data_IF_245746370701
#
_entry.id   IF_245746370701
#
_cell.length_a   1.000
_cell.length_b   1.000
_cell.length_c   1.000
_cell.angle_alpha   90.00
_cell.angle_beta   90.00
_cell.angle_gamma   90.00
#
_symmetry.space_group_name_H-M   'P 1'
#
loop_
_entity.id
_entity.type
_entity.pdbx_description
1 polymer ?
#
# COMPACT_ATOMS: atom_id res chain seq x y z
N UNK A 1 -10.36 23.70 20.86
CA UNK A 1 -11.50 22.90 21.15
C UNK A 1 -10.91 21.44 21.73
N UNK A 2 -10.46 21.19 22.45
CA UNK A 2 -10.00 19.67 22.70
C UNK A 2 -11.34 19.15 22.87
N UNK A 3 -12.21 18.48 21.70
CA UNK A 3 -13.25 17.11 22.08
C UNK A 3 -12.49 16.37 22.79
N UNK A 4 -12.92 15.39 23.70
CA UNK A 4 -12.88 14.90 24.45
C UNK A 4 -12.81 13.10 24.00
N UNK A 5 -11.47 13.17 23.32
CA UNK A 5 -11.35 11.76 23.18
C UNK A 5 -12.41 10.39 23.79
N UNK A 6 -13.57 9.87 23.32
CA UNK A 6 -14.10 9.13 23.70
C UNK A 6 -13.31 7.30 23.63
N UNK A 7 -12.70 7.22 24.41
CA UNK A 7 -11.81 5.60 24.34
C UNK A 7 -12.85 4.61 24.19
N UNK A 8 -14.14 4.53 25.04
CA UNK A 8 -15.07 3.77 24.79
C UNK A 8 -15.52 3.28 23.54
N UNK A 9 -15.53 4.18 22.73
CA UNK A 9 -15.94 4.21 21.14
C UNK A 9 -14.82 3.99 20.48
N UNK A 10 -13.56 3.59 20.94
CA UNK A 10 -12.68 3.12 20.01
C UNK A 10 -12.58 2.33 19.52
N UNK A 11 -12.12 1.48 17.72
CA UNK A 11 -11.93 -0.11 17.75
C UNK A 11 -10.64 -0.25 18.28
N UNK A 12 -9.98 -1.69 18.32
CA UNK A 12 -8.52 -1.65 18.40
C UNK A 12 -7.92 -1.14 17.70
N UNK A 13 -8.12 -1.46 16.26
CA UNK A 13 -7.05 -0.98 15.24
C UNK A 13 -6.80 0.56 15.74
N UNK A 14 -7.93 1.33 16.26
CA UNK A 14 -7.55 2.74 16.93
C UNK A 14 -7.04 3.25 17.51
N UNK A 15 -7.11 2.05 19.23
CA UNK A 15 -6.90 2.15 20.12
C UNK A 15 -4.69 1.42 20.50
N UNK A 16 -4.64 0.85 19.04
CA UNK A 16 -3.58 0.69 19.03
C UNK A 16 -2.57 1.45 17.71
N UNK A 17 -3.13 2.76 17.50
CA UNK A 17 -2.52 3.72 16.79
C UNK A 17 -2.50 3.72 15.07
N UNK A 18 -2.98 2.22 15.01
CA UNK A 18 -2.81 1.84 13.39
C UNK A 18 -3.92 2.31 12.36
N UNK A 19 -5.24 3.05 13.10
CA UNK A 19 -6.19 3.79 12.19
C UNK A 19 -6.38 4.89 12.90
N UNK A 20 -7.21 5.90 12.24
CA UNK A 20 -7.75 7.28 12.71
C UNK A 20 -8.12 7.09 13.80
N UNK A 21 -8.83 8.13 14.79
CA UNK A 21 -9.44 7.74 15.54
C UNK A 21 -10.65 8.20 15.41
N UNK A 22 -10.84 9.39 13.96
CA UNK A 22 -11.70 9.82 13.32
C UNK A 22 -12.97 8.94 12.51
N UNK A 23 -12.10 8.69 11.48
CA UNK A 23 -12.64 7.88 10.21
C UNK A 23 -12.35 5.89 10.43
N UNK A 24 -11.39 5.79 11.32
CA UNK A 24 -11.39 4.42 11.03
C UNK A 24 -10.28 3.99 9.98
N UNK A 25 -9.48 5.05 9.24
CA UNK A 25 -8.52 4.40 7.89
C UNK A 25 -7.45 4.38 8.90
N UNK A 26 -6.54 4.28 7.65
CA UNK A 26 -5.05 4.05 7.96
C UNK A 26 -4.46 5.10 7.49
N UNK A 27 -4.00 5.93 8.07
CA UNK A 27 -3.28 7.29 7.82
C UNK A 27 -2.23 7.46 7.19
N UNK A 28 -2.53 8.31 5.71
CA UNK A 28 -1.21 8.13 4.65
C UNK A 28 0.10 8.66 5.50
N UNK A 29 -0.52 10.07 5.67
CA UNK A 29 0.09 11.08 7.01
C UNK A 29 -0.57 11.35 8.65
N UNK A 30 0.34 10.42 9.12
CA UNK A 30 -0.16 10.08 10.16
C UNK A 30 0.43 11.63 11.43
N UNK A 31 -0.22 12.12 12.30
CA UNK A 31 -0.71 13.23 12.78
C UNK A 31 -1.02 12.36 14.38
N UNK A 32 -0.08 12.30 15.06
CA UNK A 32 -0.04 12.02 16.54
C UNK A 32 -1.06 12.79 17.08
N UNK A 33 -2.10 12.05 17.99
CA UNK A 33 -3.21 13.20 18.77
C UNK A 33 -2.47 13.09 20.09
N UNK A 34 -2.31 12.08 20.25
CA UNK A 34 -2.01 11.79 21.88
C UNK A 34 -0.87 10.44 22.37
N UNK A 35 0.16 11.00 22.63
CA UNK A 35 1.16 10.33 22.99
C UNK A 35 1.20 9.62 24.11
N UNK A 36 1.06 8.74 25.03
CA UNK A 36 1.18 7.95 26.49
C UNK A 36 2.31 6.98 26.69
N UNK A 37 2.60 6.41 27.74
CA UNK A 37 4.11 5.21 27.99
C UNK A 37 3.04 4.12 27.04
N UNK A 38 1.77 3.65 26.98
CA UNK A 38 1.01 2.56 26.51
C UNK A 38 0.15 2.90 25.58
N UNK A 39 -0.10 4.08 25.01
CA UNK A 39 -0.90 4.03 23.86
C UNK A 39 -0.56 5.43 22.99
N UNK A 40 -0.65 5.42 21.95
CA UNK A 40 -0.25 6.21 20.52
C UNK A 40 -1.74 6.58 19.94
N UNK A 41 -2.13 7.64 20.08
CA UNK A 41 -3.59 7.70 19.17
C UNK A 41 -3.09 8.75 18.12
N UNK A 42 -3.87 8.43 16.31
CA UNK A 42 -3.57 8.91 15.36
C UNK A 42 -4.53 9.55 14.88
N UNK A 43 -4.49 10.57 14.32
CA UNK A 43 -5.59 11.16 13.30
C UNK A 43 -5.15 10.96 11.42
N UNK A 44 -6.05 11.29 10.65
CA UNK A 44 -5.62 11.41 9.77
C UNK A 44 -5.43 13.42 9.63
N UNK A 45 -4.82 13.63 8.69
CA UNK A 45 -4.59 15.23 8.15
C UNK A 45 -6.55 15.64 7.79
N UNK A 46 -6.31 16.64 7.78
CA UNK A 46 -7.47 17.45 7.86
C UNK A 46 -8.14 17.52 6.42
N UNK A 47 -7.35 16.92 5.30
CA UNK A 47 -7.32 17.06 3.96
C UNK A 47 -8.23 15.51 3.88
N UNK A 48 -7.69 14.43 4.60
CA UNK A 48 -7.93 13.18 4.31
C UNK A 48 -9.24 13.31 5.34
N UNK A 49 -9.17 13.81 6.18
CA UNK A 49 -10.67 13.79 6.95
C UNK A 49 -11.83 13.98 6.05
N UNK A 50 -11.48 15.30 5.27
CA UNK A 50 -12.46 16.03 4.19
C UNK A 50 -12.91 15.00 3.36
N UNK A 51 -12.37 13.83 2.85
CA UNK A 51 -11.82 13.15 1.96
C UNK A 51 -12.69 11.64 2.45
N UNK A 52 -12.57 11.62 3.67
CA UNK A 52 -13.58 10.35 4.27
C UNK A 52 -14.86 10.75 4.40
N UNK A 53 -15.22 11.67 4.53
CA UNK A 53 -16.47 12.36 5.53
C UNK A 53 -17.24 12.37 3.87
N UNK A 54 -16.52 12.43 2.59
CA UNK A 54 -17.74 12.82 1.80
C UNK A 54 -18.80 11.33 0.78
N UNK A 55 -19.58 12.35 0.35
CA UNK A 55 -20.90 11.33 0.18
C UNK A 55 -20.67 11.11 -1.53
N UNK A 56 -20.27 10.01 -2.14
CA UNK A 56 -20.45 9.46 -3.08
C UNK A 56 -21.55 9.07 -4.04
N UNK A 57 -22.04 9.44 -4.72
CA UNK A 57 -23.20 8.26 -5.10
C UNK A 57 -23.14 7.34 -5.29
N UNK A 58 -21.73 6.89 -6.03
CA UNK A 58 -21.95 5.13 -6.30
C UNK A 58 -21.27 4.22 -5.00
N UNK A 59 -21.01 5.04 -3.88
CA UNK A 59 -20.61 4.05 -3.01
C UNK A 59 -21.79 3.82 -2.07
N UNK A 60 -21.69 2.47 -1.96
CA UNK A 60 -23.25 1.80 -1.12
C UNK A 60 -22.66 1.59 -0.03
N UNK A 61 -21.58 1.86 0.59
CA UNK A 61 -20.73 1.18 1.66
C UNK A 61 -19.33 2.44 2.31
N UNK A 62 -19.30 2.23 3.37
CA UNK A 62 -18.20 3.45 4.21
C UNK A 62 -17.05 2.44 3.47
N UNK A 63 -16.20 3.87 3.17
CA UNK A 63 -14.62 3.46 2.41
C UNK A 63 -13.87 2.15 3.24
N UNK A 64 -13.42 1.25 3.04
CA UNK A 64 -12.09 -0.11 4.32
C UNK A 64 -11.04 0.84 4.72
N UNK A 65 -10.95 0.85 5.54
CA UNK A 65 -9.59 1.51 6.04
C UNK A 65 -8.25 1.58 5.29
N UNK A 66 -8.27 0.93 4.29
CA UNK A 66 -6.98 1.25 3.43
C UNK A 66 -7.40 1.90 2.31
N UNK A 67 -8.41 2.40 2.26
CA UNK A 67 -9.07 3.31 0.48
C UNK A 67 -8.15 4.53 1.02
N UNK A 68 -7.84 5.15 0.04
CA UNK A 68 -7.60 6.52 -0.22
C UNK A 68 -8.49 7.62 -0.29
N UNK A 69 -9.71 6.86 -0.90
CA UNK A 69 -10.65 8.33 -0.59
C UNK A 69 -11.06 8.58 -2.01
N UNK A 70 -10.00 8.86 -2.37
CA UNK A 70 -9.73 9.42 -3.67
C UNK A 70 -11.12 9.03 -4.96
N UNK A 71 -12.82 9.37 -4.70
CA UNK A 71 -13.39 8.93 -5.62
C UNK A 71 -14.22 10.16 -5.91
N UNK A 72 -14.70 10.22 -6.75
CA UNK A 72 -15.81 11.34 -7.44
C UNK A 72 -17.01 10.67 -7.93
N UNK A 73 -18.16 11.97 -8.26
CA UNK A 73 -19.15 11.51 -8.76
C UNK A 73 -19.24 11.30 -10.15
N UNK A 74 -18.37 11.96 -10.70
CA UNK A 74 -17.83 11.93 -12.05
C UNK A 74 -16.71 10.98 -12.40
N UNK A 75 -16.57 9.94 -11.39
CA UNK A 75 -15.63 8.45 -11.79
C UNK A 75 -16.09 7.88 -12.70
N UNK A 76 -15.54 7.59 -13.96
CA UNK A 76 -15.62 6.99 -14.99
C UNK A 76 -15.94 5.42 -14.73
N UNK A 77 -17.09 4.80 -15.21
CA UNK A 77 -17.77 3.16 -14.34
C UNK A 77 -16.15 2.16 -14.39
N UNK A 78 -15.81 2.18 -14.96
CA UNK A 78 -14.55 1.17 -15.03
C UNK A 78 -13.38 1.70 -14.00
N UNK A 79 -13.17 2.87 -13.37
CA UNK A 79 -12.51 3.32 -12.46
C UNK A 79 -12.79 3.37 -10.92
N UNK A 80 -14.77 3.05 -10.65
CA UNK A 80 -15.36 3.11 -9.48
C UNK A 80 -14.58 1.68 -8.90
N UNK A 81 -13.65 2.33 -7.98
CA UNK A 81 -13.20 1.00 -7.19
C UNK A 81 -12.79 2.03 -5.40
N UNK A 82 -12.37 1.17 -4.41
CA UNK A 82 -11.24 1.51 -3.33
C UNK A 82 -9.95 1.30 -3.96
N UNK A 83 -8.94 2.32 -3.85
CA UNK A 83 -7.64 2.16 -3.88
C UNK A 83 -6.72 2.38 -2.72
N UNK A 84 -5.51 1.34 -2.17
CA UNK A 84 -4.94 2.43 -1.30
C UNK A 84 -3.79 3.23 -1.67
N UNK A 85 -4.06 4.21 -0.43
CA UNK A 85 -2.43 4.85 -0.64
C UNK A 85 -1.69 4.27 -0.37
N UNK A 86 -1.53 3.29 0.58
CA UNK A 86 -0.27 2.61 0.55
C UNK A 86 0.16 1.57 -0.33
N UNK A 87 1.39 2.13 -1.16
CA UNK A 87 2.24 1.59 -2.39
C UNK A 87 3.19 0.49 -1.49
N UNK A 88 3.46 -0.56 -1.95
CA UNK A 88 4.84 -1.54 -1.48
C UNK A 88 5.45 -1.40 -2.72
N UNK A 89 6.86 -1.17 -3.22
CA UNK A 89 8.16 -0.85 -4.17
C UNK A 89 9.24 -1.61 -3.98
N UNK A 90 8.98 -2.19 -4.92
CA UNK A 90 11.03 -3.21 -4.58
C UNK A 90 11.66 -3.03 -5.91
N UNK A 91 12.83 -2.57 -5.66
CA UNK A 91 13.48 -1.78 -6.65
C UNK A 91 14.25 -3.32 -7.49
N UNK A 92 14.27 -3.26 -8.59
CA UNK A 92 14.94 -4.27 -9.20
C UNK A 92 15.82 -3.64 -9.83
N UNK A 93 17.20 -3.96 -8.89
CA UNK A 93 18.26 -2.95 -9.24
C UNK A 93 19.54 -3.52 -10.74
N UNK A 94 19.03 -5.13 -11.23
CA UNK A 94 19.80 -5.27 -12.04
C UNK A 94 18.98 -5.55 -13.01
N UNK A 95 18.07 -4.81 -13.32
CA UNK A 95 16.72 -4.76 -14.62
C UNK A 95 17.55 -2.97 -15.36
N UNK A 96 17.02 -2.87 -16.37
CA UNK A 96 17.26 -1.90 -16.82
C UNK A 96 17.06 -0.45 -16.08
N UNK A 97 17.10 0.46 -16.25
CA UNK A 97 16.98 1.77 -15.64
C UNK A 97 16.15 2.06 -17.15
N UNK A 98 14.66 2.88 -16.16
CA UNK A 98 13.62 3.18 -16.83
C UNK A 98 13.71 5.05 -16.41
N UNK A 99 13.54 5.93 -17.45
CA UNK A 99 13.53 7.29 -18.19
C UNK A 99 12.48 7.74 -17.63
N UNK A 100 11.80 8.70 -16.55
CA UNK A 100 11.24 9.51 -16.20
C UNK A 100 11.00 10.70 -16.67
N UNK A 101 10.31 11.57 -17.57
CA UNK A 101 10.23 13.11 -18.16
C UNK A 101 11.76 13.40 -18.84
N UNK A 102 11.52 14.29 -19.30
CA UNK A 102 13.18 14.99 -19.98
C UNK A 102 14.38 14.59 -19.53
N UNK A 103 15.07 14.03 -19.94
CA UNK A 103 16.52 13.56 -19.81
C UNK A 103 18.10 14.68 -19.38
N UNK A 104 17.47 15.61 -19.33
CA UNK A 104 18.22 17.14 -19.16
C UNK A 104 18.81 17.28 -17.91
N UNK A 105 17.52 16.71 -17.09
CA UNK A 105 17.21 17.09 -15.53
C UNK A 105 16.77 16.05 -14.81
N UNK A 106 16.37 15.19 -14.74
CA UNK A 106 15.62 14.05 -13.47
C UNK A 106 15.59 12.68 -13.48
N UNK A 107 15.51 12.33 -12.29
CA UNK A 107 16.27 10.92 -11.80
C UNK A 107 16.01 9.54 -12.92
N UNK A 108 17.01 9.12 -12.90
CA UNK A 108 17.14 7.46 -13.56
C UNK A 108 16.64 7.07 -11.90
N UNK A 109 15.81 5.66 -12.03
CA UNK A 109 14.70 4.94 -11.23
C UNK A 109 15.28 3.91 -11.79
N UNK A 110 15.27 2.53 -11.54
CA UNK A 110 15.32 1.28 -11.63
C UNK A 110 14.09 0.77 -11.95
N UNK A 111 14.02 0.00 -12.84
CA UNK A 111 12.56 -0.83 -12.62
C UNK A 111 12.29 -1.27 -11.28
N UNK A 112 10.80 -1.47 -11.02
CA UNK A 112 10.41 -2.03 -9.47
C UNK A 112 8.98 -3.08 -10.01
N UNK A 113 8.94 -3.82 -8.97
CA UNK A 113 7.88 -4.50 -8.77
C UNK A 113 6.99 -3.36 -7.66
N UNK A 114 5.71 -3.11 -8.20
CA UNK A 114 4.70 -2.45 -7.43
C UNK A 114 3.48 -3.32 -6.84
N UNK A 115 2.87 -3.01 -5.20
CA UNK A 115 2.00 -3.42 -5.15
C UNK A 115 1.21 -2.45 -4.36
N UNK A 116 -0.03 -2.79 -4.72
CA UNK A 116 -1.57 -1.46 -3.99
C UNK A 116 -2.70 -2.81 -3.91
N UNK A 117 -3.60 -2.39 -3.25
CA UNK A 117 -4.78 -2.59 -2.72
C UNK A 117 -5.85 -2.38 -3.25
N UNK A 118 -6.47 -3.00 -4.23
CA UNK A 118 -7.42 -2.21 -5.19
C UNK A 118 -9.26 -3.05 -4.73
N UNK A 119 -10.05 -2.96 -4.90
CA UNK A 119 -11.83 -3.38 -4.95
C UNK A 119 -12.24 -2.09 -5.57
N UNK A 120 -12.59 -3.49 -6.89
CA UNK A 120 -13.91 -2.51 -7.82
C UNK A 120 -15.10 -2.47 -7.04
N UNK A 121 -15.86 -1.91 -7.52
CA UNK A 121 -17.28 -0.96 -6.82
C UNK A 121 -18.39 -2.44 -6.96
N UNK A 122 -17.76 -3.17 -7.88
CA UNK A 122 -18.58 -4.85 -8.16
C UNK A 122 -17.91 -6.18 -7.67
N UNK A 123 -17.32 -5.64 -7.44
CA UNK A 123 -16.06 -7.01 -6.19
C UNK A 123 -16.01 -6.73 -4.92
N UNK A 124 -16.24 -7.95 -4.25
CA UNK A 124 -16.87 -8.46 -3.03
C UNK A 124 -15.72 -8.38 -2.36
N UNK A 125 -14.46 -8.32 -2.67
CA UNK A 125 -13.48 -8.64 -1.68
C UNK A 125 -12.13 -7.92 -2.27
N UNK A 126 -11.17 -7.11 -1.64
CA UNK A 126 -10.03 -6.87 -1.51
C UNK A 126 -8.93 -7.76 -2.60
N UNK A 127 -8.32 -7.11 -3.37
CA UNK A 127 -7.43 -7.85 -4.14
C UNK A 127 -5.89 -6.93 -4.02
N UNK A 128 -4.77 -7.75 -4.05
CA UNK A 128 -3.53 -6.94 -4.18
C UNK A 128 -3.31 -7.24 -5.53
N UNK A 129 -3.06 -5.76 -6.29
CA UNK A 129 -2.40 -5.94 -7.40
C UNK A 129 -0.95 -5.84 -7.15
N UNK A 130 -0.23 -6.72 -8.41
CA UNK A 130 1.08 -6.70 -8.33
C UNK A 130 1.35 -6.85 -9.73
N UNK A 131 2.40 -5.86 -9.81
CA UNK A 131 3.30 -5.80 -11.52
C UNK A 131 4.71 -5.19 -11.75
N UNK A 132 4.92 -4.90 -12.85
CA UNK A 132 5.77 -3.69 -13.31
C UNK A 132 5.52 -2.41 -13.47
N UNK A 133 6.18 -1.50 -11.97
CA UNK A 133 6.02 -0.29 -12.30
C UNK A 133 4.11 0.01 -11.81
N UNK A 134 4.16 1.18 -12.44
CA UNK A 134 2.33 1.66 -12.45
C UNK A 134 1.74 1.49 -13.46
N UNK A 135 2.14 0.02 -14.43
CA UNK A 135 1.96 0.03 -15.92
C UNK A 135 0.63 -1.40 -15.54
N UNK A 136 -0.42 -1.03 -16.77
CA UNK A 136 -1.13 -2.33 -17.03
C UNK A 136 -0.78 -3.45 -16.43
N UNK A 137 0.47 -3.83 -16.58
CA UNK A 137 1.38 -5.17 -17.01
C UNK A 137 1.36 -5.63 -15.22
N UNK A 138 -0.03 -6.59 -14.83
CA UNK A 138 0.51 -7.02 -13.62
C UNK A 138 -0.60 -8.11 -13.17
N UNK A 139 -1.15 -8.77 -11.86
CA UNK A 139 -1.67 -9.59 -11.14
C UNK A 139 -2.81 -8.95 -10.53
N UNK A 140 -3.79 -9.76 -10.46
CA UNK A 140 -4.48 -9.54 -9.06
C UNK A 140 -4.46 -10.70 -8.42
N UNK A 141 -4.12 -10.72 -6.62
CA UNK A 141 -3.97 -11.64 -6.38
C UNK A 141 -4.94 -11.94 -4.72
N UNK A 142 -5.63 -12.59 -4.53
CA UNK A 142 -6.27 -12.42 -3.58
C UNK A 142 -5.53 -12.71 -2.23
N UNK A 143 -5.90 -12.07 -1.49
CA UNK A 143 -4.70 -12.28 0.25
C UNK A 143 -4.18 -13.58 0.39
N UNK A 144 -5.36 -14.94 -0.17
CA UNK A 144 -4.41 -16.02 -0.16
C UNK A 144 -3.46 -16.44 -1.11
N UNK A 145 -3.38 -16.27 -1.90
CA UNK A 145 -2.96 -16.30 -2.95
C UNK A 145 -1.17 -15.31 -2.80
N UNK A 146 -1.43 -14.15 -2.48
CA UNK A 146 -0.81 -13.27 -2.40
C UNK A 146 0.61 -13.77 -0.66
N UNK A 147 -0.36 -14.30 0.15
CA UNK A 147 0.70 -14.90 0.69
C UNK A 147 1.20 -16.46 0.29
N UNK A 148 0.70 -17.16 -0.47
CA UNK A 148 1.32 -18.31 -1.17
C UNK A 148 2.48 -17.82 -1.49
N UNK A 149 1.98 -16.99 -2.66
CA UNK A 149 3.65 -16.00 -3.28
C UNK A 149 4.68 -16.06 -2.55
N UNK A 150 4.65 -15.06 -1.63
CA UNK A 150 5.47 -14.60 -0.62
C UNK A 150 6.01 -15.97 -0.08
N UNK A 151 5.79 -16.34 0.21
CA UNK A 151 6.56 -18.12 0.61
C UNK A 151 7.45 -18.34 -0.34
N UNK A 152 6.24 -18.90 -1.67
CA UNK A 152 7.35 -19.39 -2.50
C UNK A 152 8.62 -18.77 -2.84
N UNK A 153 8.32 -16.95 -3.05
CA UNK A 153 9.44 -16.56 -3.32
C UNK A 153 10.97 -16.01 -2.16
N UNK A 154 10.04 -16.78 -0.97
CA UNK A 154 11.36 -16.39 0.20
C UNK A 154 11.58 -17.74 0.45
N UNK A 155 11.14 -18.96 -0.42
CA UNK A 155 12.17 -19.94 -0.32
C UNK A 155 13.11 -20.25 -1.46
N UNK A 156 12.72 -19.28 -2.57
CA UNK A 156 13.44 -19.22 -3.95
C UNK A 156 14.57 -18.34 -3.39
N UNK A 157 14.81 -17.20 -2.97
CA UNK A 157 15.87 -16.60 -2.16
C UNK A 157 16.59 -17.22 -1.27
N UNK A 158 16.15 -17.67 -0.79
CA UNK A 158 16.90 -19.27 0.65
C UNK A 158 17.53 -19.93 -0.01
N UNK A 159 17.26 -20.60 -1.44
CA UNK A 159 17.55 -21.46 -1.98
C UNK A 159 19.28 -20.91 -2.92
N UNK A 160 18.73 -19.45 -3.33
CA UNK A 160 19.61 -18.61 -4.08
C UNK A 160 21.04 -18.30 -2.74
N UNK A 161 20.80 -18.01 -1.60
CA UNK A 161 21.77 -17.91 -0.51
C UNK A 161 22.73 -19.08 -0.88
N UNK A 162 22.25 -19.92 -0.65
CA UNK A 162 22.88 -21.03 -0.51
C UNK A 162 24.36 -21.42 -1.52
N UNK A 163 25.47 -20.77 -2.07
CA UNK A 163 26.51 -20.17 -2.65
C UNK A 163 27.23 -21.56 -2.87
N UNK A 164 27.11 -22.43 -4.25
CA UNK A 164 28.05 -23.17 -4.35
C UNK A 164 29.65 -22.60 -4.11
N UNK A 165 30.20 -23.82 -3.59
CA UNK A 165 32.06 -23.21 -3.23
C UNK A 165 32.31 -23.19 -4.42
N UNK A 166 32.76 -22.49 -5.06
CA UNK A 166 33.74 -21.75 -6.26
C UNK A 166 34.18 -22.85 -5.99
N UNK A 167 35.37 -23.91 -6.65
CA UNK A 167 36.77 -24.70 -6.60
C UNK A 167 37.67 -23.43 -6.71
N UNK A 168 38.53 -23.27 -5.78
CA UNK A 168 39.60 -22.13 -6.38
C UNK A 168 39.94 -22.50 -7.57
N UNK A 169 40.45 -21.14 -8.05
CA UNK A 169 40.54 -20.92 -9.31
C UNK A 169 42.19 -21.43 -9.32
N UNK A 170 42.08 -22.61 -10.20
CA UNK A 170 44.00 -23.04 -10.65
C UNK A 170 44.54 -22.19 -11.63
N UNK A 171 45.01 -20.86 -10.87
CA UNK A 171 45.63 -20.86 -11.60
C UNK A 171 47.13 -21.35 -12.64
N UNK A 172 46.96 -21.60 -13.77
CA UNK A 172 48.03 -22.34 -14.96
C UNK A 172 49.23 -21.39 -14.48
N UNK A 173 50.17 -21.80 -14.70
CA UNK A 173 51.88 -21.64 -14.69
C UNK A 173 51.88 -21.39 -16.04
#
# INVERSE_FOLDING_TARGET
MTDGIAYDKLTKDQLSGVSCIHCGRVPVNLKVVENSTDTTLVACSEEDRMMCERKVFWLDSPCPPWCDGLHADNDHPDDRGHYSSWQGRVPLINEKAETYGDLSKGPFQPEYVALHIRQMVREHRAMIWCGLGETAKGWHLTPAEARTLAKVLMEAANLTSIAPKMAPSIKAA
#
